data_IF_173051759532
#
_entry.id   IF_173051759532
#
_cell.length_a   1.000
_cell.length_b   1.000
_cell.length_c   1.000
_cell.angle_alpha   90.00
_cell.angle_beta   90.00
_cell.angle_gamma   90.00
#
_symmetry.space_group_name_H-M   'P 1'
#
loop_
_entity.id
_entity.type
_entity.pdbx_description
1 polymer ?
#
# COMPACT_ATOMS: atom_id res chain seq x y z
N UNK A 1 -17.08 12.71 -34.64
CA UNK A 1 -17.90 12.06 -33.31
C UNK A 1 -17.44 10.89 -33.43
N UNK A 2 -16.07 10.23 -32.70
CA UNK A 2 -16.05 8.91 -32.28
C UNK A 2 -15.52 8.70 -30.91
N UNK A 3 -16.14 8.06 -30.21
CA UNK A 3 -15.91 7.69 -28.76
C UNK A 3 -14.85 6.52 -28.73
N UNK A 4 -13.60 6.52 -28.20
CA UNK A 4 -12.78 5.82 -27.90
C UNK A 4 -12.97 5.66 -26.31
N UNK A 5 -13.25 4.45 -26.14
CA UNK A 5 -13.73 3.70 -24.93
C UNK A 5 -12.51 2.91 -24.75
N UNK A 6 -11.05 3.00 -24.12
CA UNK A 6 -9.74 2.36 -23.62
C UNK A 6 -10.57 1.48 -22.61
N UNK A 7 -10.79 0.20 -23.28
CA UNK A 7 -11.02 -1.06 -22.08
C UNK A 7 -9.61 -1.50 -21.74
N UNK A 8 -9.52 -1.42 -20.25
CA UNK A 8 -8.10 -1.98 -19.73
C UNK A 8 -8.11 -3.50 -19.73
N UNK A 9 -7.31 -4.16 -19.63
CA UNK A 9 -7.18 -5.79 -20.17
C UNK A 9 -7.45 -6.23 -18.28
N UNK A 10 -8.44 -7.41 -18.84
CA UNK A 10 -9.05 -8.10 -17.76
C UNK A 10 -7.77 -9.25 -17.10
N UNK A 11 -8.22 -8.96 -15.37
CA UNK A 11 -7.33 -9.54 -15.26
C UNK A 11 -8.58 -11.15 -14.68
N UNK A 12 -8.46 -12.00 -15.59
CA UNK A 12 -9.15 -13.28 -15.60
C UNK A 12 -8.59 -14.10 -14.71
N UNK A 13 -8.87 -14.90 -13.19
CA UNK A 13 -8.07 -16.20 -12.56
C UNK A 13 -7.84 -17.34 -13.90
N UNK A 14 -6.65 -16.76 -14.28
CA UNK A 14 -5.91 -17.96 -15.37
C UNK A 14 -5.38 -18.75 -14.53
N UNK A 15 -5.99 -20.23 -14.51
CA UNK A 15 -4.98 -21.52 -13.97
C UNK A 15 -3.48 -21.10 -13.76
N UNK A 16 -2.90 -20.82 -13.43
CA UNK A 16 -1.17 -21.08 -13.15
C UNK A 16 -0.95 -22.58 -12.04
N UNK A 17 -1.43 -23.51 -13.05
CA UNK A 17 -0.56 -24.66 -12.27
C UNK A 17 1.14 -24.93 -12.16
N UNK A 18 1.84 -24.95 -11.22
CA UNK A 18 2.96 -25.61 -11.32
C UNK A 18 3.75 -25.37 -9.71
N UNK A 19 3.46 -26.40 -9.12
CA UNK A 19 4.33 -27.43 -8.28
C UNK A 19 5.05 -26.76 -6.77
N UNK A 20 5.25 -27.42 -6.02
CA UNK A 20 6.08 -27.40 -4.90
C UNK A 20 5.47 -26.27 -3.62
N UNK A 21 5.53 -26.74 -2.54
CA UNK A 21 4.90 -27.63 -1.68
C UNK A 21 4.41 -27.82 -0.33
N UNK A 22 4.37 -29.30 0.22
CA UNK A 22 3.74 -29.39 1.31
C UNK A 22 2.26 -29.61 1.48
N UNK A 23 1.53 -30.47 2.25
CA UNK A 23 0.10 -30.61 2.73
C UNK A 23 -0.20 -30.12 3.83
N UNK A 24 -0.34 -28.52 3.82
CA UNK A 24 -0.59 -28.01 4.95
C UNK A 24 -1.70 -28.54 5.75
N UNK A 25 -1.42 -29.13 6.97
CA UNK A 25 -3.15 -29.81 7.53
C UNK A 25 -4.07 -28.87 8.01
N UNK A 26 -5.27 -29.36 7.94
CA UNK A 26 -6.27 -28.63 8.09
C UNK A 26 -6.71 -28.60 8.66
N UNK A 27 -6.30 -27.26 9.43
CA UNK A 27 -6.71 -25.91 10.56
C UNK A 27 -8.48 -25.77 9.85
N UNK A 28 -9.86 -26.26 10.49
CA UNK A 28 -11.18 -26.26 9.96
C UNK A 28 -11.29 -24.49 10.23
N UNK A 29 -10.56 -23.85 9.46
CA UNK A 29 -10.94 -22.66 9.42
C UNK A 29 -11.66 -22.01 8.42
N UNK A 30 -11.74 -23.04 7.54
CA UNK A 30 -13.00 -22.86 6.45
C UNK A 30 -13.45 -23.84 5.62
N UNK A 31 -14.85 -23.99 5.40
CA UNK A 31 -15.77 -24.66 5.19
C UNK A 31 -16.14 -24.68 3.66
N UNK A 32 -16.06 -25.55 2.53
CA UNK A 32 -16.20 -24.51 1.79
C UNK A 32 -17.99 -26.02 1.25
N UNK A 33 -18.78 -24.93 0.94
CA UNK A 33 -20.29 -25.90 0.51
C UNK A 33 -20.45 -26.02 -1.02
N UNK A 34 -20.13 -27.28 -1.62
CA UNK A 34 -20.77 -26.57 -3.52
C UNK A 34 -21.10 -28.03 -3.91
N UNK A 35 -21.57 -28.12 -5.19
CA UNK A 35 -22.14 -28.99 -5.83
C UNK A 35 -21.27 -29.64 -6.37
N UNK A 36 -21.46 -31.32 -6.79
CA UNK A 36 -20.82 -31.68 -7.38
C UNK A 36 -19.78 -31.30 -8.80
N UNK A 37 -20.51 -30.31 -9.20
CA UNK A 37 -20.01 -29.56 -11.01
C UNK A 37 -18.61 -28.77 -10.44
N UNK A 38 -18.69 -27.92 -8.87
CA UNK A 38 -18.28 -26.90 -8.60
C UNK A 38 -16.82 -27.44 -7.91
N UNK A 39 -16.92 -28.76 -7.16
CA UNK A 39 -15.90 -28.82 -6.78
C UNK A 39 -14.42 -29.28 -6.97
N UNK A 40 -14.36 -28.82 -8.02
CA UNK A 40 -13.28 -29.04 -8.65
C UNK A 40 -12.29 -27.26 -8.84
N UNK A 41 -13.12 -26.22 -7.96
CA UNK A 41 -12.42 -25.21 -7.53
C UNK A 41 -12.76 -24.79 -6.32
N UNK A 42 -12.67 -26.02 -5.47
CA UNK A 42 -12.82 -25.70 -4.29
C UNK A 42 -10.92 -25.61 -3.94
N UNK A 43 -10.19 -26.19 -4.06
CA UNK A 43 -9.00 -26.36 -3.52
C UNK A 43 -8.19 -24.68 -4.14
N UNK A 44 -8.90 -24.05 -5.00
CA UNK A 44 -8.63 -22.70 -5.40
C UNK A 44 -8.84 -21.62 -4.76
N UNK A 45 -10.34 -21.96 -4.59
CA UNK A 45 -11.11 -20.79 -3.50
C UNK A 45 -10.42 -21.00 -1.83
N UNK A 46 -9.93 -21.93 -1.41
CA UNK A 46 -9.27 -22.39 -0.13
C UNK A 46 -8.14 -21.67 -0.44
N UNK A 47 -7.54 -22.21 -1.22
CA UNK A 47 -6.20 -21.07 -1.15
C UNK A 47 -5.93 -19.61 -1.29
N UNK A 48 -7.01 -19.15 -1.99
CA UNK A 48 -7.33 -17.40 -1.68
C UNK A 48 -7.98 -17.09 -0.83
N UNK A 49 -8.72 -17.88 0.21
CA UNK A 49 -9.18 -17.39 1.59
C UNK A 49 -8.29 -17.79 2.68
N UNK A 50 -7.21 -18.59 2.56
CA UNK A 50 -6.66 -18.69 3.59
C UNK A 50 -5.18 -17.45 3.36
N UNK A 51 -5.20 -17.46 2.04
CA UNK A 51 -3.83 -16.24 1.71
C UNK A 51 -4.49 -14.46 1.75
N UNK A 52 -6.10 -14.57 1.81
CA UNK A 52 -6.70 -13.18 2.28
C UNK A 52 -6.62 -13.33 3.95
N UNK A 53 -6.91 -14.22 4.48
CA UNK A 53 -6.91 -14.49 6.05
C UNK A 53 -5.63 -14.19 7.10
N UNK A 54 -4.81 -14.72 5.90
CA UNK A 54 -3.56 -14.62 6.19
C UNK A 54 -2.96 -13.44 6.10
N UNK A 55 -3.05 -12.58 5.41
CA UNK A 55 -2.54 -11.07 5.14
C UNK A 55 -3.23 -10.07 5.97
N UNK A 56 -4.81 -10.83 6.43
CA UNK A 56 -5.26 -9.96 7.57
C UNK A 56 -4.89 -9.96 9.13
N UNK A 57 -4.51 -11.27 8.82
CA UNK A 57 -4.37 -11.46 10.73
C UNK A 57 -3.27 -11.11 10.99
N UNK A 58 -1.97 -11.84 10.17
CA UNK A 58 -0.49 -11.64 10.65
C UNK A 58 0.13 -10.22 10.30
N UNK A 59 -0.48 -10.13 8.94
CA UNK A 59 0.59 -8.42 8.08
C UNK A 59 -0.70 -7.48 8.85
N UNK A 60 -1.75 -7.27 8.38
CA UNK A 60 -2.88 -6.30 9.12
C UNK A 60 -3.02 -5.78 10.84
N UNK A 61 -2.84 -7.41 11.52
CA UNK A 61 -2.67 -7.35 12.55
C UNK A 61 -4.42 -7.51 13.16
N UNK A 62 -5.53 -7.75 12.33
CA UNK A 62 -7.07 -7.90 12.44
C UNK A 62 -6.94 -9.16 13.71
N UNK A 63 -7.53 -8.83 14.92
CA UNK A 63 -8.09 -10.05 15.90
C UNK A 63 -8.50 -11.47 14.60
N UNK A 64 -8.15 -12.90 15.21
CA UNK A 64 -8.65 -13.91 14.54
C UNK A 64 -10.18 -13.90 14.30
N UNK A 65 -11.26 -13.73 13.24
CA UNK A 65 -12.54 -13.57 13.41
C UNK A 65 -13.07 -15.27 13.42
N UNK A 66 -12.48 -16.41 13.81
CA UNK A 66 -12.99 -17.58 13.65
C UNK A 66 -12.61 -18.25 15.06
N UNK A 67 -13.06 -17.36 16.17
CA UNK A 67 -13.18 -17.45 17.73
C UNK A 67 -14.39 -18.70 18.08
N UNK A 68 -15.24 -18.55 17.11
CA UNK A 68 -17.20 -19.11 17.43
C UNK A 68 -17.45 -20.50 16.35
N UNK A 69 -16.51 -20.05 15.06
CA UNK A 69 -16.42 -20.94 14.28
C UNK A 69 -15.70 -20.59 12.67
N UNK A 70 -15.69 -21.76 12.12
CA UNK A 70 -15.29 -21.63 10.44
C UNK A 70 -16.01 -20.44 9.72
N UNK A 71 -15.54 -20.32 8.63
CA UNK A 71 -15.82 -18.91 7.54
C UNK A 71 -16.53 -19.92 6.62
N UNK A 72 -17.63 -19.77 6.18
CA UNK A 72 -18.40 -20.82 5.71
C UNK A 72 -18.69 -20.15 3.91
N UNK A 73 -18.50 -20.95 3.20
CA UNK A 73 -18.30 -20.27 1.60
C UNK A 73 -18.73 -21.50 0.50
N UNK A 74 -20.33 -20.63 0.17
CA UNK A 74 -21.10 -21.31 -0.72
C UNK A 74 -20.72 -20.99 -1.93
N UNK A 75 -20.71 -22.34 -3.25
CA UNK A 75 -20.00 -22.09 -3.93
C UNK A 75 -20.60 -22.40 -4.85
N UNK A 76 -21.64 -21.85 -6.32
CA UNK A 76 -22.43 -22.40 -7.08
C UNK A 76 -23.52 -22.61 -6.37
N UNK A 77 -23.60 -22.26 -5.22
CA UNK A 77 -25.44 -22.73 -4.41
C UNK A 77 -25.83 -21.64 -4.60
N UNK A 78 -27.20 -21.68 -4.66
CA UNK A 78 -28.26 -21.00 -4.50
C UNK A 78 -28.02 -19.57 -6.20
N UNK A 79 -28.75 -18.23 -5.96
CA UNK A 79 -29.05 -17.06 -7.42
C UNK A 79 -27.57 -16.36 -6.80
N UNK A 80 -26.65 -16.31 -7.66
CA UNK A 80 -25.49 -15.67 -7.66
C UNK A 80 -25.85 -14.08 -7.49
N UNK A 81 -25.39 -13.42 -6.76
CA UNK A 81 -25.66 -11.69 -6.25
C UNK A 81 -24.55 -11.45 -7.70
N UNK A 82 -25.12 -10.00 -7.59
CA UNK A 82 -25.18 -9.54 -8.85
C UNK A 82 -23.85 -9.01 -9.67
N UNK A 83 -23.16 -8.79 -8.45
CA UNK A 83 -21.17 -9.14 -8.74
C UNK A 83 -20.62 -10.37 -8.60
N UNK A 84 -21.61 -11.55 -8.49
CA UNK A 84 -20.81 -13.05 -8.08
C UNK A 84 -20.48 -13.11 -7.19
N UNK A 85 -19.90 -12.20 -6.36
CA UNK A 85 -19.35 -12.56 -4.65
C UNK A 85 -19.99 -11.94 -3.82
N UNK A 86 -20.76 -12.44 -2.67
CA UNK A 86 -21.71 -11.76 -1.75
C UNK A 86 -21.12 -12.39 -0.17
N UNK A 87 -21.10 -11.56 0.79
CA UNK A 87 -21.18 -12.24 1.82
C UNK A 87 -21.86 -11.56 2.92
N UNK A 88 -21.88 -12.47 3.84
CA UNK A 88 -23.02 -11.89 5.21
C UNK A 88 -21.91 -12.59 6.51
N UNK A 89 -22.75 -12.30 7.81
CA UNK A 89 -22.10 -12.46 9.09
C UNK A 89 -23.86 -13.48 9.48
N UNK A 90 -23.38 -14.73 10.19
CA UNK A 90 -24.23 -15.54 10.60
C UNK A 90 -24.19 -16.20 11.85
N UNK A 91 -25.59 -15.75 12.33
CA UNK A 91 -25.72 -16.18 14.12
C UNK A 91 -25.94 -17.93 13.83
N UNK A 92 -24.86 -18.93 14.35
CA UNK A 92 -24.90 -20.26 14.41
C UNK A 92 -25.17 -20.33 15.98
N UNK A 93 -24.76 -21.90 16.76
CA UNK A 93 -25.06 -22.49 17.75
C UNK A 93 -23.65 -22.11 18.83
N UNK A 94 -22.64 -21.82 18.42
CA UNK A 94 -21.41 -21.67 18.66
C UNK A 94 -20.89 -19.88 18.79
N UNK A 95 -21.74 -19.16 18.26
CA UNK A 95 -21.73 -17.95 17.97
C UNK A 95 -21.77 -17.00 16.51
N UNK A 96 -21.27 -16.27 16.64
CA UNK A 96 -21.19 -15.46 14.92
C UNK A 96 -20.23 -15.95 14.16
N UNK A 97 -20.46 -16.44 13.20
CA UNK A 97 -19.19 -16.88 11.78
C UNK A 97 -19.63 -16.18 10.79
N UNK A 98 -18.47 -15.68 9.31
CA UNK A 98 -18.74 -15.41 8.39
C UNK A 98 -19.32 -16.38 7.41
N UNK A 99 -19.98 -15.53 6.35
CA UNK A 99 -20.65 -16.38 4.93
C UNK A 99 -20.05 -15.55 4.20
N UNK A 100 -19.14 -16.11 2.79
CA UNK A 100 -19.03 -15.44 1.52
C UNK A 100 -20.47 -16.71 0.48
N UNK A 101 -20.95 -16.03 -0.41
CA UNK A 101 -21.31 -16.85 -1.33
C UNK A 101 -20.55 -16.35 -2.67
N UNK A 102 -20.20 -17.42 -3.54
CA UNK A 102 -19.47 -17.19 -4.77
C UNK A 102 -20.22 -17.81 -5.91
N UNK A 103 -20.48 -17.04 -7.15
CA UNK A 103 -21.40 -17.77 -8.30
C UNK A 103 -20.80 -18.69 -8.87
N UNK A 104 -20.79 -18.73 -10.24
CA UNK A 104 -19.78 -19.35 -11.29
C UNK A 104 -18.34 -19.04 -11.12
N UNK A 105 -17.59 -20.10 -10.37
CA UNK A 105 -15.93 -19.37 -10.74
C UNK A 105 -15.42 -19.20 -11.45
N UNK A 106 -15.94 -19.71 -13.25
CA UNK A 106 -15.06 -19.68 -14.13
C UNK A 106 -15.04 -17.98 -14.51
N UNK A 107 -16.07 -17.35 -14.05
CA UNK A 107 -16.15 -15.52 -14.52
C UNK A 107 -16.63 -14.71 -13.05
N UNK A 108 -15.76 -15.87 -12.31
CA UNK A 108 -15.56 -14.82 -10.39
C UNK A 108 -14.67 -13.86 -10.90
N UNK A 109 -15.02 -12.60 -10.50
CA UNK A 109 -13.81 -11.58 -10.33
C UNK A 109 -13.42 -11.83 -8.71
N UNK A 110 -11.91 -11.82 -8.92
CA UNK A 110 -10.85 -11.58 -8.23
C UNK A 110 -11.07 -10.61 -6.95
N UNK A 111 -10.81 -9.53 -7.67
CA UNK A 111 -11.38 -8.30 -6.64
C UNK A 111 -12.43 -8.48 -5.57
N UNK A 112 -13.73 -8.21 -6.50
CA UNK A 112 -14.59 -9.01 -5.43
C UNK A 112 -14.95 -10.30 -4.82
N UNK A 113 -14.38 -11.22 -4.77
CA UNK A 113 -13.95 -12.43 -3.96
C UNK A 113 -13.39 -11.97 -2.79
N UNK A 114 -11.75 -11.70 -3.15
CA UNK A 114 -11.48 -10.77 -2.28
C UNK A 114 -12.11 -9.78 -1.16
N UNK A 115 -12.98 -8.58 -1.66
CA UNK A 115 -13.66 -8.60 -1.52
C UNK A 115 -14.67 -8.75 -0.36
N UNK A 116 -15.61 -9.96 -0.63
CA UNK A 116 -16.72 -10.39 0.32
C UNK A 116 -15.55 -11.82 1.04
N UNK A 117 -14.35 -12.15 0.58
CA UNK A 117 -13.67 -12.73 1.95
C UNK A 117 -13.58 -11.65 3.31
N UNK A 118 -12.78 -10.52 2.34
CA UNK A 118 -12.11 -10.11 4.27
C UNK A 118 -13.51 -8.85 4.82
N UNK A 119 -14.67 -8.79 3.32
CA UNK A 119 -15.48 -8.19 4.44
C UNK A 119 -16.26 -9.25 5.36
N UNK A 120 -16.47 -10.31 5.39
CA UNK A 120 -16.96 -11.98 5.86
C UNK A 120 -16.08 -11.84 7.40
N UNK A 121 -15.33 -11.92 7.04
CA UNK A 121 -13.60 -11.95 7.88
C UNK A 121 -13.47 -10.88 9.07
N UNK A 122 -13.46 -9.01 8.67
CA UNK A 122 -13.61 -8.35 9.60
C UNK A 122 -14.90 -7.94 10.39
N UNK A 123 -15.95 -8.46 9.85
CA UNK A 123 -17.24 -8.36 10.03
C UNK A 123 -17.40 -9.07 11.15
N UNK A 124 -17.19 -10.42 10.61
CA UNK A 124 -17.19 -11.80 11.88
C UNK A 124 -16.31 -11.11 13.24
N UNK A 125 -15.20 -10.49 12.84
CA UNK A 125 -14.07 -9.99 13.93
C UNK A 125 -14.96 -9.38 15.24
N UNK A 126 -15.64 -8.30 14.39
CA UNK A 126 -16.44 -7.13 15.14
C UNK A 126 -17.74 -8.26 15.99
N UNK A 127 -18.68 -8.49 14.75
CA UNK A 127 -19.66 -9.61 15.73
C UNK A 127 -19.40 -10.54 16.53
N UNK A 128 -18.63 -10.91 16.98
CA UNK A 128 -18.15 -11.84 17.92
C UNK A 128 -17.73 -11.38 19.20
N UNK A 129 -17.61 -9.93 19.18
CA UNK A 129 -17.91 -8.90 20.41
C UNK A 129 -18.80 -8.50 20.81
N UNK A 130 -19.87 -8.77 20.32
CA UNK A 130 -21.34 -7.58 20.14
C UNK A 130 -21.97 -8.31 21.30
N UNK A 131 -22.42 -7.32 22.05
CA UNK A 131 -23.42 -8.40 23.32
C UNK A 131 -24.92 -8.46 22.75
N UNK A 132 -25.31 -7.62 21.20
CA UNK A 132 -26.14 -7.95 20.36
C UNK A 132 -25.81 -7.51 18.72
N UNK A 133 -26.72 -7.60 18.35
CA UNK A 133 -26.74 -7.09 16.52
C UNK A 133 -26.48 -6.05 16.26
N UNK A 134 -27.79 -5.69 16.94
CA UNK A 134 -28.42 -3.97 17.25
C UNK A 134 -27.13 -2.63 17.22
N UNK A 135 -26.41 -3.45 18.61
CA UNK A 135 -25.54 -2.46 18.58
C UNK A 135 -24.21 -2.58 17.64
N UNK A 136 -24.17 -3.33 16.78
CA UNK A 136 -22.95 -3.19 15.95
C UNK A 136 -22.93 -2.21 14.98
N UNK A 137 -22.07 -1.07 14.70
CA UNK A 137 -21.63 -0.28 13.89
C UNK A 137 -20.79 -0.80 12.85
N UNK A 138 -21.62 -1.24 11.95
CA UNK A 138 -20.59 -1.69 10.48
C UNK A 138 -19.31 -0.74 9.57
N UNK A 139 -18.37 -1.43 9.50
CA UNK A 139 -17.15 -0.31 8.91
C UNK A 139 -17.74 -0.13 7.38
N UNK A 140 -17.12 1.30 7.01
CA UNK A 140 -17.40 1.61 5.96
C UNK A 140 -16.98 0.64 4.43
N UNK A 141 -17.72 0.33 3.87
CA UNK A 141 -17.53 -0.59 1.94
C UNK A 141 -15.92 -0.23 1.70
N UNK A 142 -15.94 1.44 1.73
CA UNK A 142 -14.86 1.78 1.03
C UNK A 142 -13.37 1.13 2.05
N UNK A 143 -13.56 1.33 3.02
CA UNK A 143 -12.44 0.71 3.85
C UNK A 143 -12.77 -0.84 3.96
N UNK A 144 -13.23 -1.72 3.81
CA UNK A 144 -13.31 -3.06 3.69
C UNK A 144 -12.50 -3.61 2.37
N UNK A 145 -13.27 -2.61 1.31
CA UNK A 145 -12.34 -2.64 0.00
C UNK A 145 -10.48 -2.43 0.05
N UNK A 146 -10.76 -1.15 0.81
CA UNK A 146 -9.37 -0.74 0.93
C UNK A 146 -8.31 -1.56 1.87
N UNK A 147 -8.68 -2.41 2.69
CA UNK A 147 -8.54 -3.77 3.34
C UNK A 147 -8.43 -4.62 2.32
N UNK A 148 -9.17 -5.38 2.03
CA UNK A 148 -9.14 -6.39 0.73
C UNK A 148 -7.98 -6.07 -0.36
N UNK A 149 -7.98 -4.64 -1.12
CA UNK A 149 -6.95 -4.97 -1.44
C UNK A 149 -5.43 -4.24 -0.92
N UNK A 150 -5.84 -4.11 0.39
CA UNK A 150 -4.05 -3.92 1.34
C UNK A 150 -3.92 -5.50 1.05
N UNK A 151 -4.28 -6.32 1.27
CA UNK A 151 -4.19 -8.52 1.32
C UNK A 151 -3.61 -8.38 0.20
N UNK A 152 -3.43 -8.42 -1.33
CA UNK A 152 -2.84 -8.51 -2.06
C UNK A 152 -1.52 -7.63 -1.93
N UNK A 153 -0.70 -8.52 -1.72
CA UNK A 153 0.93 -8.35 -1.95
C UNK A 153 1.10 -7.24 -3.66
N UNK A 154 0.89 -7.56 -4.22
CA UNK A 154 0.80 -7.68 -5.74
C UNK A 154 0.78 -6.22 -6.26
N UNK A 155 -0.50 -5.54 -5.66
CA UNK A 155 -1.06 -4.11 -5.65
C UNK A 155 -0.37 -3.14 -4.50
N UNK A 156 0.04 -3.14 -3.60
CA UNK A 156 0.79 -2.72 -2.32
C UNK A 156 1.79 -1.28 -2.86
N UNK A 157 2.80 -2.05 -3.80
CA UNK A 157 3.71 -0.74 -5.00
C UNK A 157 3.13 0.41 -5.61
N UNK A 158 1.90 -0.43 -6.56
CA UNK A 158 1.29 0.31 -7.51
C UNK A 158 0.33 1.34 -6.36
N UNK A 159 -0.18 0.85 -5.35
CA UNK A 159 -1.64 1.46 -4.83
C UNK A 159 -0.60 2.73 -4.40
N UNK A 160 0.33 2.14 -3.45
CA UNK A 160 1.54 3.32 -2.59
C UNK A 160 1.59 5.03 -3.57
N UNK A 161 2.43 4.49 -5.44
CA UNK A 161 2.30 5.27 -5.85
C UNK A 161 1.55 6.45 -5.96
N UNK A 162 0.31 5.36 -6.26
CA UNK A 162 -0.91 6.48 -6.92
C UNK A 162 -1.68 7.24 -5.29
N UNK A 163 -1.72 6.36 -4.61
CA UNK A 163 -1.86 7.16 -3.38
C UNK A 163 -0.67 8.87 -2.89
N UNK A 164 0.34 8.17 -2.94
CA UNK A 164 1.49 9.59 -2.74
C UNK A 164 1.81 10.45 -3.73
N UNK A 165 1.20 10.16 -5.17
CA UNK A 165 1.03 11.11 -6.22
C UNK A 165 -0.27 12.09 -6.03
N UNK A 166 -1.37 11.68 -5.36
CA UNK A 166 -2.59 12.17 -5.17
C UNK A 166 -2.24 13.31 -4.03
N UNK A 167 -1.51 12.38 -2.62
CA UNK A 167 -0.68 13.49 -1.35
C UNK A 167 0.15 14.53 -1.87
N UNK A 168 1.17 14.13 -2.38
CA UNK A 168 2.31 14.91 -3.00
C UNK A 168 1.76 16.18 -3.71
N UNK A 169 0.64 16.45 -4.50
CA UNK A 169 0.53 17.29 -5.79
C UNK A 169 -0.78 17.70 -4.94
N UNK A 170 -0.89 17.83 -3.21
CA UNK A 170 -2.13 18.41 -2.81
C UNK A 170 -3.53 18.01 -3.22
N UNK A 171 -3.61 17.02 -3.30
CA UNK A 171 -5.35 16.34 -4.21
C UNK A 171 -5.55 15.49 -2.79
N UNK A 172 -5.22 15.27 -1.92
CA UNK A 172 -6.37 14.84 -1.16
C UNK A 172 -6.01 15.64 0.32
N UNK A 173 -7.26 15.59 1.36
CA UNK A 173 -7.38 16.24 2.32
C UNK A 173 -6.21 15.30 3.19
N UNK A 174 -6.74 15.96 4.56
CA UNK A 174 -5.84 14.89 5.78
C UNK A 174 -6.67 13.64 5.99
N UNK A 175 -5.75 13.45 6.84
CA UNK A 175 -6.36 11.74 7.70
C UNK A 175 -7.81 11.62 8.37
N UNK A 176 -8.28 12.71 9.03
CA UNK A 176 -9.71 13.26 9.77
C UNK A 176 -10.74 13.27 8.42
N UNK A 177 -10.03 14.05 7.34
CA UNK A 177 -11.41 13.99 6.50
C UNK A 177 -11.64 12.47 5.80
N UNK A 178 -10.54 12.06 4.96
CA UNK A 178 -10.26 10.33 4.61
C UNK A 178 -10.97 9.30 5.40
N UNK A 179 -10.94 9.71 6.59
CA UNK A 179 -11.68 8.49 7.81
C UNK A 179 -13.31 8.57 7.71
N UNK A 180 -13.91 9.62 7.01
CA UNK A 180 -15.17 9.77 7.28
C UNK A 180 -16.07 8.75 6.99
N UNK A 181 -17.04 8.23 7.32
CA UNK A 181 -17.86 7.21 6.92
C UNK A 181 -18.38 7.18 5.70
N UNK A 182 -19.39 8.72 5.36
CA UNK A 182 -20.40 8.58 4.38
C UNK A 182 -19.55 9.38 3.02
N UNK A 183 -18.74 10.43 3.28
CA UNK A 183 -18.66 11.26 2.65
C UNK A 183 -17.10 10.90 1.99
N UNK A 184 -16.10 10.42 2.76
CA UNK A 184 -15.07 10.17 2.58
C UNK A 184 -14.59 9.72 1.04
N UNK A 185 -12.97 10.56 0.83
CA UNK A 185 -12.66 10.94 -0.73
C UNK A 185 -12.02 9.05 -0.80
N UNK A 186 -11.38 8.33 0.14
CA UNK A 186 -11.01 7.43 -0.17
C UNK A 186 -12.02 6.33 -0.41
N UNK A 187 -13.40 6.45 -0.60
CA UNK A 187 -14.16 5.58 -1.52
C UNK A 187 -14.31 5.58 -3.01
N UNK A 188 -13.63 7.08 -3.55
CA UNK A 188 -13.76 7.22 -4.82
C UNK A 188 -12.17 6.70 -5.37
N UNK A 189 -11.17 6.35 -4.27
CA UNK A 189 -9.83 6.09 -4.67
C UNK A 189 -9.26 4.40 -3.61
N UNK A 190 -9.37 3.65 -4.32
CA UNK A 190 -9.26 2.64 -3.62
C UNK A 190 -8.18 2.40 -3.09
N UNK A 191 -6.91 2.86 -3.81
CA UNK A 191 -5.48 2.95 -3.62
C UNK A 191 -5.03 3.64 -2.43
N UNK A 192 -6.05 5.04 -1.98
CA UNK A 192 -5.62 5.51 -1.25
C UNK A 192 -6.86 4.93 -0.02
N UNK A 193 -7.57 4.02 0.28
CA UNK A 193 -8.31 3.01 1.25
C UNK A 193 -7.27 2.15 1.71
N UNK A 194 -6.94 1.71 0.60
CA UNK A 194 -5.66 0.84 0.85
C UNK A 194 -4.25 1.40 1.88
N UNK A 195 -4.16 2.60 1.07
CA UNK A 195 -3.18 3.17 2.45
C UNK A 195 -3.50 3.20 3.89
N UNK A 196 -4.43 3.74 4.07
CA UNK A 196 -5.66 3.93 5.31
C UNK A 196 -5.02 2.71 5.68
N UNK A 197 -5.64 1.48 5.26
CA UNK A 197 -5.26 0.30 6.12
C UNK A 197 -4.28 -0.21 6.16
N UNK A 198 -3.17 0.37 5.40
CA UNK A 198 -1.98 0.02 5.72
C UNK A 198 -0.94 1.19 6.69
N UNK A 199 -1.26 1.79 6.79
CA UNK A 199 -1.13 2.65 7.95
C UNK A 199 -1.60 2.20 9.25
N UNK A 200 -2.63 1.87 9.68
CA UNK A 200 -3.18 1.41 10.68
C UNK A 200 -2.84 -0.27 11.23
N UNK A 201 -2.08 -0.30 9.88
CA UNK A 201 -1.20 -2.00 10.16
C UNK A 201 0.39 -1.36 10.28
N UNK A 202 0.77 -0.22 10.24
CA UNK A 202 1.88 -0.03 10.65
C UNK A 202 2.51 0.27 11.73
N UNK A 203 1.37 0.28 12.90
CA UNK A 203 2.16 0.45 14.35
C UNK A 203 2.68 -1.01 15.37
N UNK A 204 3.39 -0.97 16.02
CA UNK A 204 4.02 -1.64 16.91
C UNK A 204 3.25 -2.76 17.37
N UNK A 205 2.01 -2.20 17.91
CA UNK A 205 0.97 -2.40 18.86
C UNK A 205 -0.40 -2.66 18.03
N UNK A 206 -0.75 -2.75 16.69
CA UNK A 206 -1.31 -2.88 15.40
C UNK A 206 -1.82 -3.77 16.29
N UNK A 207 -2.25 -5.03 16.77
CA UNK A 207 -3.25 -6.47 17.28
C UNK A 207 -3.72 -5.63 18.11
N UNK A 208 -3.51 -5.01 19.02
CA UNK A 208 -3.99 -4.46 20.36
C UNK A 208 -5.08 -3.51 19.74
N UNK A 209 -4.82 -2.37 18.68
CA UNK A 209 -5.27 -1.36 18.37
C UNK A 209 -6.57 -1.82 17.80
N UNK A 210 -6.22 -2.71 16.89
CA UNK A 210 -7.68 -3.57 16.16
C UNK A 210 -8.28 -4.53 16.51
N UNK A 211 -7.83 -4.64 17.77
CA UNK A 211 -8.64 -5.22 19.14
C UNK A 211 -9.68 -4.35 19.91
N UNK A 212 -9.35 -3.08 19.88
CA UNK A 212 -10.08 -2.00 20.94
C UNK A 212 -10.62 -1.61 19.38
N UNK A 213 -10.83 -0.92 18.41
CA UNK A 213 -11.40 -0.71 17.10
C UNK A 213 -12.34 -2.24 17.23
N UNK A 214 -12.21 -3.16 16.73
CA UNK A 214 -13.33 -3.66 16.91
C UNK A 214 -14.13 -3.75 17.86
N UNK A 215 -14.12 -3.46 19.47
CA UNK A 215 -14.71 -3.75 20.73
C UNK A 215 -15.44 -2.52 20.41
N UNK A 216 -14.46 -1.29 19.97
CA UNK A 216 -15.12 -0.03 20.03
C UNK A 216 -16.59 0.01 19.18
N UNK A 217 -16.22 -0.65 17.75
CA UNK A 217 -17.80 -1.05 16.92
C UNK A 217 -18.75 -1.89 17.36
N UNK A 218 -18.29 -3.03 17.65
CA UNK A 218 -19.06 -3.89 18.37
C UNK A 218 -19.96 -3.59 19.65
N UNK A 219 -19.76 -2.56 20.32
CA UNK A 219 -20.34 -1.60 21.50
C UNK A 219 -21.06 -0.55 20.50
N UNK A 220 -21.55 -0.30 19.64
CA UNK A 220 -22.17 0.93 19.16
C UNK A 220 -21.08 2.09 18.76
N UNK A 221 -19.93 1.96 19.14
CA UNK A 221 -18.64 3.04 18.80
C UNK A 221 -19.44 3.65 17.12
N UNK A 222 -19.64 5.21 17.18
CA UNK A 222 -19.36 5.41 15.65
C UNK A 222 -18.08 5.03 14.87
N UNK A 223 -17.79 5.42 13.77
CA UNK A 223 -17.05 5.52 12.53
C UNK A 223 -17.08 7.41 12.46
N UNK A 224 -15.59 7.46 13.67
CA UNK A 224 -15.38 8.91 12.91
C UNK A 224 -13.95 9.05 13.46
N UNK A 225 -13.03 10.15 12.74
CA UNK A 225 -12.32 10.87 13.31
C UNK A 225 -11.55 10.60 14.31
N UNK A 226 -12.04 11.08 15.05
CA UNK A 226 -11.98 11.06 16.57
C UNK A 226 -11.51 9.98 17.37
N UNK A 227 -12.68 8.88 17.16
CA UNK A 227 -12.24 7.43 17.62
C UNK A 227 -11.05 6.59 16.90
N UNK A 228 -10.99 6.77 15.57
CA UNK A 228 -9.89 6.63 15.27
C UNK A 228 -8.47 7.12 15.63
N UNK A 229 -8.68 8.23 15.98
CA UNK A 229 -7.61 9.50 16.84
C UNK A 229 -7.03 8.64 18.14
N UNK A 230 -8.24 8.35 18.73
CA UNK A 230 -8.22 7.83 20.34
C UNK A 230 -7.74 6.53 20.43
N UNK A 231 -8.34 5.91 19.55
CA UNK A 231 -8.32 4.41 19.79
C UNK A 231 -6.27 4.29 18.72
N UNK A 232 -6.21 4.69 18.19
CA UNK A 232 -4.51 4.18 17.53
C UNK A 232 -3.23 5.62 17.73
N UNK A 233 -3.69 6.55 18.75
CA UNK A 233 -2.85 7.57 18.59
C UNK A 233 -3.27 8.10 20.25
N UNK A 234 -3.60 7.34 21.27
CA UNK A 234 -4.39 7.66 22.50
C UNK A 234 -4.63 9.07 22.40
N UNK A 235 -5.24 9.75 21.61
CA UNK A 235 -5.00 11.27 21.66
C UNK A 235 -6.31 11.59 20.59
N UNK A 236 -7.16 12.48 21.04
CA UNK A 236 -8.19 13.30 19.86
C UNK A 236 -7.82 14.04 19.22
N UNK A 237 -6.79 14.65 19.03
CA UNK A 237 -6.17 15.75 18.12
C UNK A 237 -6.11 15.68 16.80
N UNK A 238 -7.30 15.75 15.80
CA UNK A 238 -7.00 15.76 14.62
C UNK A 238 -5.91 16.43 13.48
N UNK A 239 -5.24 17.34 14.19
CA UNK A 239 -4.27 18.04 13.81
C UNK A 239 -3.29 16.61 13.84
N UNK A 240 -3.46 16.23 15.01
CA UNK A 240 -1.68 15.60 15.06
C UNK A 240 -2.38 13.72 14.09
N UNK A 241 -3.33 13.51 13.79
CA UNK A 241 -4.25 12.55 13.17
C UNK A 241 -3.26 12.95 11.80
N UNK A 242 -3.37 14.03 11.70
CA UNK A 242 -3.17 14.36 10.47
C UNK A 242 -1.55 14.74 9.78
N UNK A 243 -1.23 14.95 10.84
CA UNK A 243 0.29 14.79 10.64
C UNK A 243 1.07 13.47 10.92
N UNK A 244 0.45 12.71 11.68
CA UNK A 244 0.55 11.40 11.89
C UNK A 244 0.90 10.59 10.25
N UNK A 245 -0.22 10.75 9.70
CA UNK A 245 -0.72 10.28 8.04
C UNK A 245 0.54 10.98 7.44
N UNK A 246 0.85 12.28 7.24
CA UNK A 246 1.67 13.15 6.44
C UNK A 246 3.07 12.01 6.85
N UNK A 247 3.93 12.04 8.10
CA UNK A 247 4.73 12.01 8.11
C UNK A 247 5.54 10.27 7.87
N UNK A 248 3.56 9.57 8.23
CA UNK A 248 3.99 8.19 7.35
C UNK A 248 4.16 8.10 6.17
N UNK A 249 3.45 8.51 5.19
CA UNK A 249 3.65 8.62 3.78
C UNK A 249 5.14 9.06 3.36
N UNK A 250 5.74 10.09 4.15
CA UNK A 250 6.79 10.47 3.59
C UNK A 250 8.06 9.41 4.12
N UNK A 251 8.03 8.89 5.57
CA UNK A 251 8.69 7.57 5.37
C UNK A 251 8.64 6.36 4.70
N UNK A 252 7.47 6.05 3.91
CA UNK A 252 7.14 5.09 3.36
C UNK A 252 7.51 4.87 1.93
N UNK A 253 8.27 6.57 1.63
CA UNK A 253 8.88 6.57 0.22
C UNK A 253 9.92 6.00 0.10
N UNK A 254 10.95 5.45 1.12
CA UNK A 254 11.97 4.50 1.00
C UNK A 254 11.49 3.16 0.96
N UNK A 255 10.15 2.64 0.94
CA UNK A 255 9.64 1.40 1.18
C UNK A 255 10.01 0.30 -0.20
N UNK A 256 10.64 -0.63 0.38
CA UNK A 256 10.55 -1.07 -1.10
C UNK A 256 10.08 -2.67 -1.19
N UNK A 257 8.87 -2.01 -2.48
CA UNK A 257 7.49 -3.29 -2.07
C UNK A 257 7.89 -4.21 -2.72
N UNK A 258 8.58 -4.27 -4.40
CA UNK A 258 9.10 -5.20 -4.81
C UNK A 258 10.34 -4.87 -5.45
N UNK A 259 11.50 -6.37 -4.81
CA UNK A 259 13.17 -5.97 -4.65
C UNK A 259 13.42 -6.19 -6.34
N UNK A 260 13.90 -5.60 -6.60
CA UNK A 260 14.70 -5.34 -8.18
C UNK A 260 13.76 -4.87 -8.97
N UNK A 261 12.88 -4.34 -8.11
CA UNK A 261 12.08 -2.90 -9.07
C UNK A 261 12.13 -1.66 -9.19
N UNK A 262 11.85 -0.96 -10.13
CA UNK A 262 11.97 0.01 -9.48
C UNK A 262 10.58 1.42 -10.04
N UNK A 263 9.92 1.45 -9.31
CA UNK A 263 8.38 2.51 -9.98
C UNK A 263 8.72 3.72 -10.46
N UNK A 264 7.79 3.98 -11.21
CA UNK A 264 8.06 5.59 -12.04
C UNK A 264 8.38 6.34 -11.05
N UNK A 265 7.49 6.69 -9.83
CA UNK A 265 7.17 7.81 -8.93
C UNK A 265 9.03 7.76 -8.41
N UNK A 266 9.26 6.39 -8.27
CA UNK A 266 10.53 6.34 -6.99
C UNK A 266 11.81 7.30 -7.95
N UNK A 267 11.67 6.97 -9.23
CA UNK A 267 12.36 8.01 -10.70
C UNK A 267 12.44 9.50 -10.35
N UNK A 268 11.05 10.09 -10.60
CA UNK A 268 10.74 10.74 -10.18
C UNK A 268 10.94 12.09 -8.71
N UNK A 269 10.75 11.07 -8.22
CA UNK A 269 11.18 11.64 -6.67
C UNK A 269 12.84 11.83 -6.36
N UNK A 270 13.71 10.72 -7.14
CA UNK A 270 14.96 11.04 -7.12
C UNK A 270 15.50 12.28 -8.00
N UNK A 271 15.09 12.72 -8.77
CA UNK A 271 15.20 13.98 -9.78
C UNK A 271 15.30 15.42 -7.92
N UNK A 272 13.85 15.33 -7.73
CA UNK A 272 13.92 16.19 -6.57
C UNK A 272 14.87 16.10 -5.33
N UNK A 273 15.79 14.88 -5.34
CA UNK A 273 16.96 14.75 -4.24
C UNK A 273 17.67 15.13 -4.87
N UNK A 274 18.23 15.47 -5.81
CA UNK A 274 19.64 15.48 -6.24
C UNK A 274 19.60 16.76 -6.04
N UNK A 275 18.67 17.73 -5.33
CA UNK A 275 18.60 19.04 -5.11
C UNK A 275 19.63 19.30 -3.98
N UNK A 276 20.39 20.60 -3.63
CA UNK A 276 20.77 20.61 -2.61
C UNK A 276 19.84 21.74 -1.84
N UNK A 277 19.15 21.53 -0.43
CA UNK A 277 18.79 22.41 0.36
C UNK A 277 18.79 23.30 1.00
N UNK A 278 18.40 24.33 1.54
CA UNK A 278 18.97 25.47 2.71
C UNK A 278 19.12 24.87 3.95
N UNK A 279 18.68 24.25 4.20
CA UNK A 279 18.42 23.43 5.89
C UNK A 279 19.35 22.30 5.90
N UNK A 280 20.00 21.64 4.84
CA UNK A 280 21.28 20.72 4.79
C UNK A 280 22.49 21.30 4.17
N UNK A 281 22.36 22.72 4.24
CA UNK A 281 23.55 23.68 4.45
C UNK A 281 23.61 24.36 5.84
N UNK A 282 23.97 23.66 6.56
CA UNK A 282 24.39 24.49 8.29
C UNK A 282 24.21 26.06 8.28
N UNK A 283 24.73 26.83 7.25
CA UNK A 283 24.83 27.70 6.97
C UNK A 283 23.66 28.06 5.67
N UNK A 284 23.02 29.51 6.11
CA UNK A 284 22.14 30.18 5.19
C UNK A 284 23.17 30.37 4.03
N UNK A 285 22.66 30.16 2.86
CA UNK A 285 23.51 30.23 1.10
C UNK A 285 22.26 31.63 0.67
N UNK A 286 22.82 32.71 0.57
CA UNK A 286 21.52 33.13 -0.42
C UNK A 286 21.47 32.80 -1.68
N UNK A 287 22.44 31.94 -2.60
CA UNK A 287 22.31 30.99 -3.80
C UNK A 287 21.37 30.29 -3.38
N UNK A 288 21.47 29.35 -2.24
CA UNK A 288 20.78 28.43 -2.72
C UNK A 288 19.27 28.80 -2.12
N UNK A 289 17.99 28.99 -2.78
CA UNK A 289 16.76 29.11 -2.94
C UNK A 289 15.96 28.43 -1.92
N UNK A 290 15.07 28.43 -1.36
CA UNK A 290 13.95 27.63 -1.03
C UNK A 290 13.65 26.39 -1.99
N UNK A 291 13.73 26.34 -3.04
CA UNK A 291 13.54 25.74 -4.51
C UNK A 291 14.68 24.67 -4.61
N UNK A 292 15.68 24.76 -3.95
CA UNK A 292 17.00 23.64 -3.67
C UNK A 292 17.77 24.12 -5.01
N UNK A 293 18.92 23.77 -4.57
CA UNK A 293 20.16 24.32 -5.91
C UNK A 293 19.97 22.89 -6.72
N UNK A 294 20.61 23.09 -7.94
CA UNK A 294 21.33 21.99 -8.99
C UNK A 294 22.42 21.53 -8.53
N UNK A 295 22.54 20.26 -8.41
CA UNK A 295 23.81 19.96 -8.49
C UNK A 295 24.85 20.39 -9.45
N UNK A 296 24.48 20.78 -10.79
CA UNK A 296 25.40 21.31 -12.03
C UNK A 296 26.19 23.03 -10.88
N UNK A 297 25.19 23.68 -10.41
CA UNK A 297 25.57 24.82 -9.89
C UNK A 297 26.58 24.57 -8.77
N UNK A 298 26.20 23.68 -7.66
CA UNK A 298 27.38 23.30 -6.76
C UNK A 298 28.29 22.54 -7.06
N UNK A 299 29.02 22.12 -8.87
CA UNK A 299 29.60 21.13 -8.94
C UNK A 299 30.73 22.85 -9.83
N UNK A 300 30.20 23.75 -10.06
CA UNK A 300 30.95 25.00 -10.50
C UNK A 300 31.02 25.72 -8.96
N UNK A 301 30.72 25.76 -8.03
CA UNK A 301 31.04 26.63 -6.35
C UNK A 301 31.36 25.66 -5.72
N UNK A 302 32.36 25.00 -5.63
CA UNK A 302 32.27 23.82 -4.86
C UNK A 302 32.89 24.04 -3.60
N UNK A 303 33.33 25.57 -3.30
CA UNK A 303 33.68 26.46 -2.19
C UNK A 303 32.78 27.29 -1.48
N UNK A 304 31.73 27.24 -1.81
CA UNK A 304 30.56 27.98 -1.47
C UNK A 304 30.32 27.41 -0.14
N UNK A 305 30.05 28.45 1.26
CA UNK A 305 29.65 28.15 2.33
C UNK A 305 28.95 26.92 2.39
N UNK A 306 29.02 25.68 3.20
CA UNK A 306 28.23 24.74 3.57
C UNK A 306 28.23 23.40 2.76
N UNK A 307 28.54 23.95 1.26
CA UNK A 307 28.12 23.18 -0.09
C UNK A 307 28.71 21.63 0.28
N UNK A 308 29.91 20.97 0.67
CA UNK A 308 30.86 20.05 0.67
C UNK A 308 30.17 19.63 2.24
N UNK A 309 29.81 20.41 3.43
CA UNK A 309 29.00 19.57 4.39
C UNK A 309 27.84 19.01 3.74
N UNK A 310 26.56 19.77 2.91
CA UNK A 310 26.10 19.26 2.84
C UNK A 310 26.12 18.15 1.70
N UNK A 311 27.25 18.01 0.62
CA UNK A 311 27.30 16.97 -0.30
C UNK A 311 27.64 15.73 0.57
N UNK A 312 28.56 15.89 1.88
CA UNK A 312 28.79 14.52 2.39
C UNK A 312 27.65 13.60 3.41
N UNK A 313 26.49 14.51 3.28
CA UNK A 313 25.25 13.81 4.07
C UNK A 313 24.57 13.77 2.24
N UNK A 314 24.30 13.86 1.52
CA UNK A 314 23.61 13.88 0.48
C UNK A 314 24.12 12.71 -0.11
N UNK A 315 25.31 11.96 -0.55
CA UNK A 315 26.20 11.32 -0.70
C UNK A 315 25.51 9.74 -0.12
N UNK A 316 25.36 9.72 0.95
CA UNK A 316 25.13 8.50 2.40
C UNK A 316 23.23 8.39 1.39
N UNK A 317 22.30 9.63 1.63
CA UNK A 317 21.08 9.52 1.11
C UNK A 317 21.08 9.19 0.03
N UNK A 318 21.50 9.25 -1.13
CA UNK A 318 21.38 9.01 -2.25
C UNK A 318 21.41 7.80 -2.68
N UNK A 319 22.61 6.83 -2.64
CA UNK A 319 23.12 5.38 -2.23
C UNK A 319 21.98 4.61 -1.26
N UNK A 320 21.28 5.16 -0.73
CA UNK A 320 20.16 4.06 0.05
C UNK A 320 19.02 4.15 -0.77
N UNK A 321 18.67 5.36 -1.39
CA UNK A 321 17.54 5.54 -2.44
C UNK A 321 17.64 3.91 -3.94
N UNK A 322 19.24 3.48 -4.25
CA UNK A 322 19.35 2.52 -5.08
C UNK A 322 19.43 1.51 -4.15
N UNK A 323 19.09 0.88 -3.02
CA UNK A 323 19.06 -0.02 -2.12
C UNK A 323 17.95 -0.79 -2.34
N UNK A 324 17.95 -2.29 -3.04
CA UNK A 324 16.78 -3.03 -3.13
C UNK A 324 16.04 -2.96 -3.84
N UNK A 325 16.70 -1.65 -5.53
CA UNK A 325 15.96 -1.70 -6.61
C UNK A 325 16.61 -1.91 -7.76
N UNK A 326 15.89 -1.92 -9.01
CA UNK A 326 16.78 -2.80 -10.38
C UNK A 326 17.95 -2.43 -10.40
N UNK A 327 18.86 -2.87 -10.51
CA UNK A 327 20.29 -2.41 -11.16
C UNK A 327 20.60 -1.41 -11.79
N UNK A 328 19.85 -0.70 -13.13
CA UNK A 328 20.36 0.39 -13.52
C UNK A 328 19.59 1.51 -12.63
N UNK A 329 19.04 1.47 -12.10
CA UNK A 329 18.60 2.91 -11.04
C UNK A 329 19.62 2.80 -9.88
N UNK A 330 20.02 1.46 -9.21
CA UNK A 330 21.12 1.15 -8.10
C UNK A 330 22.26 2.21 -8.68
N UNK A 331 22.65 1.32 -10.28
CA UNK A 331 24.03 2.24 -10.52
C UNK A 331 24.06 3.27 -10.88
N UNK A 332 22.92 4.50 -11.37
CA UNK A 332 22.39 5.43 -11.49
C UNK A 332 22.68 6.26 -10.23
N UNK A 333 22.14 5.71 -9.09
CA UNK A 333 21.80 6.68 -7.66
C UNK A 333 23.27 6.20 -7.17
N UNK A 334 24.30 5.22 -7.41
CA UNK A 334 25.55 5.30 -7.17
C UNK A 334 26.76 6.20 -7.66
N UNK A 335 26.52 6.63 -9.05
CA UNK A 335 26.97 7.59 -9.86
C UNK A 335 26.91 8.94 -8.78
N UNK A 336 25.33 9.38 -8.99
CA UNK A 336 25.19 10.65 -8.19
C UNK A 336 25.88 10.69 -6.53
N UNK A 337 25.84 9.30 -6.36
CA UNK A 337 26.58 9.63 -4.99
C UNK A 337 28.26 9.53 -4.56
N UNK A 338 28.45 9.19 -5.98
CA UNK A 338 29.96 9.36 -5.95
C UNK A 338 30.14 10.86 -6.31
N UNK A 339 29.99 11.38 -7.18
CA UNK A 339 29.34 13.03 -7.61
C UNK A 339 29.34 13.65 -6.21
N UNK A 340 28.55 13.19 -5.29
CA UNK A 340 28.39 14.48 -3.98
C UNK A 340 29.45 13.80 -3.01
N UNK A 341 30.32 12.63 -2.97
CA UNK A 341 31.47 12.65 -2.20
C UNK A 341 32.34 12.76 -2.84
N UNK A 342 32.94 12.84 -3.58
CA UNK A 342 34.02 13.77 -4.73
C UNK A 342 33.49 15.01 -4.15
N UNK A 343 32.57 15.89 -4.21
CA UNK A 343 32.47 16.88 -4.19
C UNK A 343 32.88 17.37 -1.99
N UNK A 344 32.14 16.70 -1.69
CA UNK A 344 32.51 16.90 -0.19
C UNK A 344 34.44 16.31 0.25
N UNK A 345 35.23 16.01 -0.77
CA UNK A 345 36.33 15.33 -0.88
C UNK A 345 36.97 16.84 -1.18
N UNK A 346 36.75 17.52 -2.05
CA UNK A 346 37.02 18.80 -2.67
C UNK A 346 37.77 18.22 -3.84
N UNK A 347 36.96 17.55 -4.53
CA UNK A 347 37.58 17.07 -5.79
C UNK A 347 37.56 18.07 -7.10
N UNK A 348 38.27 18.46 -7.86
CA UNK A 348 38.44 19.64 -9.25
C UNK A 348 37.14 19.56 -9.74
N UNK A 349 36.98 20.53 -10.23
CA UNK A 349 35.67 20.43 -10.95
C UNK A 349 35.78 20.08 -12.43
N UNK A 350 36.45 19.72 -13.17
CA UNK A 350 37.10 18.80 -14.23
C UNK A 350 36.82 17.05 -14.05
N UNK A 351 37.25 17.15 -12.69
CA UNK A 351 37.00 15.51 -12.20
C UNK A 351 35.19 15.28 -11.99
N UNK A 352 34.53 16.59 -11.23
CA UNK A 352 33.23 16.53 -10.74
C UNK A 352 32.55 16.53 -11.95
N UNK A 353 32.47 16.99 -13.06
CA UNK A 353 31.72 17.40 -14.37
C UNK A 353 32.09 16.33 -15.13
N UNK A 354 32.83 15.75 -14.83
CA UNK A 354 33.00 14.34 -15.63
C UNK A 354 32.21 13.08 -14.64
N UNK A 355 31.72 13.02 -14.31
CA UNK A 355 31.50 12.21 -13.56
C UNK A 355 30.38 12.13 -13.13
N UNK A 356 29.72 13.70 -13.13
CA UNK A 356 28.44 14.23 -13.41
C UNK A 356 27.78 13.77 -14.51
N UNK A 357 28.58 14.53 -15.82
CA UNK A 357 28.14 13.53 -17.25
C UNK A 357 27.89 12.20 -17.34
N UNK A 358 28.41 11.29 -16.67
CA UNK A 358 28.14 10.32 -16.55
C UNK A 358 26.97 9.70 -15.72
N UNK A 359 26.83 9.67 -14.64
CA UNK A 359 25.83 9.84 -14.45
C UNK A 359 24.17 10.42 -14.59
N UNK A 360 24.43 11.09 -15.41
CA UNK A 360 23.24 12.07 -15.98
C UNK A 360 22.87 11.32 -17.22
N UNK A 361 24.01 10.78 -18.06
CA UNK A 361 24.07 10.03 -19.24
C UNK A 361 23.18 8.82 -18.61
N UNK A 362 23.55 8.05 -17.40
CA UNK A 362 22.47 6.61 -17.09
C UNK A 362 21.34 7.47 -16.31
N UNK A 363 21.10 8.48 -15.99
CA UNK A 363 19.82 8.54 -15.48
C UNK A 363 19.03 9.04 -17.51
N UNK A 364 19.17 9.76 -17.96
CA UNK A 364 18.80 9.91 -19.41
C UNK A 364 18.39 8.58 -20.13
N UNK A 365 19.38 7.11 -20.04
CA UNK A 365 19.07 6.34 -20.89
C UNK A 365 17.43 5.43 -19.80
N UNK A 366 17.87 5.49 -18.83
CA UNK A 366 16.82 5.18 -17.93
C UNK A 366 15.28 5.74 -17.91
N UNK A 367 15.16 6.87 -18.38
CA UNK A 367 14.26 7.84 -18.94
C UNK A 367 13.70 7.13 -20.66
N UNK A 368 14.92 7.25 -21.44
CA UNK A 368 14.27 7.19 -22.82
C UNK A 368 13.91 5.81 -22.82
N UNK A 369 14.52 4.47 -22.22
CA UNK A 369 13.60 3.24 -22.12
C UNK A 369 12.34 3.06 -21.55
N UNK A 370 11.66 4.28 -21.42
CA UNK A 370 9.79 4.54 -21.42
C UNK A 370 9.43 4.55 -22.66
N UNK A 371 10.57 5.48 -23.62
CA UNK A 371 9.47 5.94 -24.52
C UNK A 371 9.24 4.55 -25.72
N UNK A 372 10.02 3.84 -25.55
CA UNK A 372 9.86 2.58 -26.20
C UNK A 372 8.58 1.68 -26.45
N UNK A 373 8.06 1.44 -26.95
CA UNK A 373 6.97 -0.08 -26.88
C UNK A 373 7.62 -1.04 -26.37
N UNK A 374 6.59 -1.70 -25.42
CA UNK A 374 7.22 -2.81 -24.88
C UNK A 374 7.97 -3.84 -26.32
N UNK A 375 8.69 -4.52 -26.26
CA UNK A 375 8.77 -5.45 -27.38
C UNK A 375 7.73 -6.71 -27.19
N UNK A 376 7.16 -7.03 -27.78
CA UNK A 376 6.72 -8.20 -27.97
C UNK A 376 7.59 -9.36 -28.25
N UNK A 377 7.73 -9.96 -26.87
CA UNK A 377 8.53 -11.25 -27.22
C UNK A 377 7.40 -12.22 -26.63
#
# INVERSE_FOLDING_TARGET
MRAGGGRQPLRRLAVGLLLLSEPLAAADDFIVRTTPEWRVHEFAVLRLARAVHRELVETLGLPSPMSHGPVEIELGLGEPPPDGAGHAVVRGPSGVFGLVRLGDPRVLDRDETAFALAAALVRAAIHNRARGPEAVTEPPVWFIRGVARQADPSLRGADFEAAYARWSGGRLPGAAELWQARRSPAAQHLDVASQLAAWCASRPDRQQRWQAWCEHLAQGGAWTPGALASIWFDDDDLARLDAAWDAWLVVRTRRVFDPGTTPAGVRRRFQSQLLLYPWECVIYIPAVALGGTPLVWCIENPDSPGVRQAAAAKSRHLLLQGAGRDPAFREMAAGYADVMRRLAAGASRRELRSRWRQAEAQRLALEAERTAPPRNE
#
